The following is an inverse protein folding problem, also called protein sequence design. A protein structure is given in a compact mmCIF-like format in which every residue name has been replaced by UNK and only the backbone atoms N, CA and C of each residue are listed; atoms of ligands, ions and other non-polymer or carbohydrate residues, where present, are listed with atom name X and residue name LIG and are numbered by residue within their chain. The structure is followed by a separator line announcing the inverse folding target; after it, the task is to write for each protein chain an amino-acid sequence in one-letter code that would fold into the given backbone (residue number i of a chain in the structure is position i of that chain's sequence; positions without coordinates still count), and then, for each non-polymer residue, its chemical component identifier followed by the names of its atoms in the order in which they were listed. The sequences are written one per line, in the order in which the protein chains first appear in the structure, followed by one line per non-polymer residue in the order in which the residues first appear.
data_IF_539807930293
#
_entry.id   IF_539807930293
#
_cell.length_a   1.000
_cell.length_b   1.000
_cell.length_c   1.000
_cell.angle_alpha   90.00
_cell.angle_beta   90.00
_cell.angle_gamma   90.00
#
_symmetry.space_group_name_H-M   'P 1'
#
loop_
_entity.id
_entity.type
_entity.pdbx_description
1 polymer ?
#
# COMPACT_ATOMS: atom_id res chain seq x y z
N UNK A 1 5.65 16.63 -17.32
CA UNK A 1 5.53 18.04 -16.79
C UNK A 1 7.00 18.69 -16.84
N UNK A 2 7.35 20.00 -17.09
CA UNK A 2 8.25 20.49 -17.32
C UNK A 2 8.57 20.75 -15.82
N UNK A 3 9.93 20.70 -15.37
CA UNK A 3 10.41 21.29 -13.88
C UNK A 3 10.47 22.81 -13.91
N UNK A 4 9.77 23.66 -13.49
CA UNK A 4 9.69 25.25 -13.02
C UNK A 4 11.65 25.57 -13.09
N UNK A 5 11.73 26.23 -14.05
CA UNK A 5 13.15 27.05 -13.96
C UNK A 5 12.70 28.50 -13.07
N UNK A 6 13.41 28.22 -12.13
CA UNK A 6 13.65 29.42 -11.14
C UNK A 6 14.93 30.19 -11.52
N UNK A 7 14.43 31.62 -11.35
CA UNK A 7 15.71 32.84 -12.04
C UNK A 7 16.62 32.58 -10.49
N UNK A 8 17.50 33.33 -10.34
CA UNK A 8 18.57 34.13 -9.42
C UNK A 8 17.79 34.91 -8.71
N UNK A 9 16.50 35.80 -9.86
CA UNK A 9 16.19 37.35 -8.54
C UNK A 9 15.13 36.42 -7.32
N UNK A 10 14.36 34.88 -8.49
CA UNK A 10 13.12 34.13 -7.63
C UNK A 10 14.04 33.89 -6.68
N UNK A 11 15.39 33.24 -6.66
CA UNK A 11 16.05 32.59 -5.59
C UNK A 11 16.22 33.33 -4.39
N UNK A 12 16.46 35.15 -4.86
CA UNK A 12 17.07 35.81 -4.07
C UNK A 12 15.78 36.23 -3.24
N UNK A 13 14.75 36.93 -3.96
CA UNK A 13 13.24 36.80 -3.48
C UNK A 13 12.87 35.92 -2.29
N UNK A 14 12.76 34.53 -2.32
CA UNK A 14 12.84 33.68 -1.75
C UNK A 14 13.58 33.57 -0.52
N UNK A 15 15.04 34.46 -0.47
CA UNK A 15 15.57 33.79 0.60
C UNK A 15 15.27 35.13 1.17
N UNK A 16 15.19 36.16 1.01
CA UNK A 16 15.06 37.55 1.36
C UNK A 16 13.75 37.46 3.18
N UNK A 17 12.61 36.97 3.01
CA UNK A 17 11.94 36.60 3.42
C UNK A 17 11.89 35.61 4.17
N UNK A 18 12.38 34.49 4.21
CA UNK A 18 12.49 33.29 4.96
C UNK A 18 13.26 33.37 5.68
N UNK A 19 13.17 32.43 6.93
CA UNK A 19 13.63 32.04 8.53
C UNK A 19 13.94 30.66 8.28
N UNK A 20 13.59 29.97 7.17
CA UNK A 20 14.48 28.65 7.53
C UNK A 20 14.56 28.01 6.07
N UNK A 21 14.93 27.19 5.53
CA UNK A 21 14.75 26.55 4.20
C UNK A 21 13.25 25.88 3.26
N UNK A 22 12.99 25.40 4.68
CA UNK A 22 11.20 25.61 4.26
C UNK A 22 10.69 26.52 4.11
N UNK A 23 10.73 27.39 4.79
CA UNK A 23 10.03 29.12 4.24
C UNK A 23 10.41 29.45 2.76
N UNK A 24 11.68 29.09 2.65
CA UNK A 24 11.99 29.11 0.79
C UNK A 24 10.98 28.11 -0.15
N UNK A 25 11.11 26.71 0.30
CA UNK A 25 10.75 25.91 -0.60
C UNK A 25 8.87 26.42 -0.99
N UNK A 26 8.20 27.02 0.58
CA UNK A 26 6.76 27.26 0.74
C UNK A 26 7.12 28.86 -0.57
N UNK A 27 7.91 29.31 -0.20
CA UNK A 27 8.04 30.66 -0.95
C UNK A 27 8.15 30.83 -2.93
N UNK A 28 8.99 29.79 -3.14
CA UNK A 28 9.07 28.73 -4.33
C UNK A 28 7.70 27.86 -4.82
N UNK A 29 6.76 27.60 -3.83
CA UNK A 29 5.68 26.79 -4.43
C UNK A 29 5.92 25.55 -4.08
N UNK A 30 7.13 24.87 -3.72
CA UNK A 30 7.83 23.82 -4.03
C UNK A 30 6.98 22.91 -2.66
N UNK A 31 6.80 21.76 -2.62
CA UNK A 31 6.40 20.87 -2.06
C UNK A 31 7.73 20.52 -0.98
N UNK A 32 7.20 20.42 0.50
CA UNK A 32 8.28 20.18 1.67
C UNK A 32 8.18 18.54 1.19
N UNK A 33 10.09 18.41 0.72
CA UNK A 33 10.19 16.76 1.05
C UNK A 33 12.09 17.10 1.06
N UNK A 34 12.22 16.18 1.19
CA UNK A 34 14.06 15.77 1.48
C UNK A 34 14.30 15.67 -0.03
N UNK A 35 13.95 15.38 -1.51
CA UNK A 35 13.88 16.17 -1.97
C UNK A 35 14.33 17.45 -2.98
N UNK A 36 13.11 18.24 -2.39
CA UNK A 36 13.05 19.62 -2.64
C UNK A 36 14.22 20.39 -2.00
N UNK A 37 14.42 19.97 -0.70
CA UNK A 37 15.23 20.45 -0.23
C UNK A 37 16.99 20.28 -0.62
N UNK A 38 17.37 19.24 -1.10
CA UNK A 38 18.42 18.95 -2.00
C UNK A 38 18.57 19.36 -3.43
N UNK A 39 17.45 20.23 -4.43
CA UNK A 39 16.99 20.48 -5.51
C UNK A 39 17.20 21.74 -4.99
N UNK A 40 17.05 22.86 -3.83
CA UNK A 40 17.22 24.14 -3.85
C UNK A 40 18.90 24.39 -3.53
N UNK A 41 19.49 23.87 -2.63
CA UNK A 41 20.39 23.75 -2.79
C UNK A 41 21.38 23.53 -3.90
N UNK A 42 21.30 22.42 -4.85
CA UNK A 42 21.76 22.55 -6.30
C UNK A 42 21.65 23.80 -6.82
N UNK A 43 20.21 24.69 -7.02
CA UNK A 43 20.19 25.56 -7.57
C UNK A 43 20.96 26.75 -6.99
N UNK A 44 20.99 27.34 -5.65
CA UNK A 44 21.55 28.06 -5.36
C UNK A 44 23.45 27.57 -5.58
N UNK A 45 24.02 26.29 -5.54
CA UNK A 45 24.99 26.63 -6.11
C UNK A 45 25.15 26.74 -7.64
N UNK A 46 24.54 26.69 -8.23
CA UNK A 46 24.48 26.87 -9.65
C UNK A 46 24.73 28.25 -10.06
N UNK A 47 23.97 28.85 -9.07
CA UNK A 47 23.95 30.54 -9.29
C UNK A 47 24.75 31.24 -8.16
N UNK A 48 25.37 30.66 -7.62
CA UNK A 48 26.91 31.27 -7.47
C UNK A 48 26.32 31.67 -6.04
N UNK A 49 25.05 31.72 -5.30
CA UNK A 49 24.47 32.06 -4.44
C UNK A 49 24.91 31.22 -2.95
N UNK A 50 25.61 31.67 -2.00
CA UNK A 50 26.05 31.25 -0.47
C UNK A 50 24.90 30.78 -0.09
N UNK A 51 25.28 29.73 0.55
CA UNK A 51 23.92 29.15 1.71
C UNK A 51 23.50 29.97 2.48
N UNK A 52 22.38 31.05 3.31
CA UNK A 52 22.32 31.26 4.20
C UNK A 52 22.56 30.42 5.20
N UNK A 53 23.34 31.27 6.26
CA UNK A 53 22.69 30.47 7.31
C UNK A 53 21.35 30.61 8.15
N UNK A 54 20.65 30.22 7.74
CA UNK A 54 19.41 30.29 9.13
C UNK A 54 19.95 29.87 10.48
N UNK A 55 19.14 30.99 11.36
CA UNK A 55 19.10 30.56 13.00
C UNK A 55 18.63 29.33 12.84
N UNK A 56 19.56 28.65 13.69
CA UNK A 56 19.02 27.19 14.20
C UNK A 56 18.22 27.66 14.75
N UNK A 57 16.70 26.63 14.27
CA UNK A 57 15.11 27.03 14.77
C UNK A 57 15.78 26.00 16.16
N UNK A 58 15.97 26.92 17.07
CA UNK A 58 16.17 26.37 18.47
C UNK A 58 14.58 25.71 18.57
N UNK A 59 14.90 23.95 18.99
CA UNK A 59 14.16 23.32 19.95
C UNK A 59 13.14 24.35 20.55
N UNK A 60 12.64 25.26 20.34
CA UNK A 60 12.35 26.38 21.50
C UNK A 60 10.63 25.46 22.14
N UNK A 61 10.54 25.93 23.19
CA UNK A 61 8.84 25.09 23.58
C UNK A 61 7.79 25.83 23.11
N UNK A 62 8.20 27.32 22.38
CA UNK A 62 7.39 27.50 21.80
C UNK A 62 7.08 27.29 20.46
N UNK A 63 7.91 27.12 20.04
CA UNK A 63 7.73 26.35 18.27
C UNK A 63 7.60 24.67 18.77
N UNK A 64 7.78 24.20 19.78
CA UNK A 64 7.10 22.70 20.15
C UNK A 64 5.82 22.60 20.62
N UNK A 65 5.17 24.12 21.10
CA UNK A 65 3.83 24.27 21.56
C UNK A 65 2.83 24.61 20.57
N UNK A 66 3.54 25.66 19.48
CA UNK A 66 2.52 25.67 18.26
C UNK A 66 2.19 24.81 17.12
N UNK A 67 3.28 24.00 17.33
CA UNK A 67 3.14 22.25 16.38
C UNK A 67 2.17 21.11 16.93
N UNK A 68 1.79 21.45 18.43
CA UNK A 68 1.22 20.65 19.29
C UNK A 68 -0.31 20.34 18.32
N UNK A 69 -0.04 19.48 18.00
CA UNK A 69 -1.79 18.86 17.67
C UNK A 69 -2.62 18.86 18.92
N UNK A 70 -4.06 19.32 18.85
CA UNK A 70 -4.43 19.15 19.90
C UNK A 70 -5.03 17.62 20.41
N UNK A 71 -5.33 16.82 21.79
CA UNK A 71 -5.85 15.80 21.31
C UNK A 71 -6.96 15.54 21.01
N UNK A 72 -8.18 16.78 20.72
CA UNK A 72 -9.24 16.47 19.94
C UNK A 72 -9.30 16.18 18.19
N UNK A 73 -8.13 16.70 17.93
CA UNK A 73 -7.45 16.48 16.11
C UNK A 73 -6.46 15.51 16.08
N UNK A 74 -6.07 14.88 17.33
CA UNK A 74 -5.43 13.71 17.13
C UNK A 74 -6.58 12.83 17.22
N UNK A 75 -7.10 12.46 18.03
CA UNK A 75 -7.76 11.24 18.02
C UNK A 75 -9.44 11.52 17.59
N UNK A 76 -8.55 11.68 16.08
CA UNK A 76 -10.14 11.37 14.99
C UNK A 76 -9.99 10.53 14.27
N UNK A 77 -11.20 9.89 13.41
CA UNK A 77 -11.13 9.22 12.09
C UNK A 77 -10.92 10.15 11.29
N UNK A 78 -10.41 8.81 10.11
CA UNK A 78 -9.46 8.89 9.21
C UNK A 78 -8.32 10.14 8.48
N UNK A 79 -7.63 9.66 9.98
CA UNK A 79 -6.18 10.52 9.68
C UNK A 79 -5.65 8.49 10.05
N UNK A 80 -4.59 8.54 9.73
CA UNK A 80 -3.20 7.47 9.98
C UNK A 80 -2.61 7.96 10.87
N UNK A 81 -2.39 7.68 12.33
CA UNK A 81 -1.13 8.18 13.54
C UNK A 81 -0.74 6.89 13.67
N UNK A 82 0.95 6.76 14.08
CA UNK A 82 1.86 6.01 14.74
C UNK A 82 1.15 5.35 15.78
N UNK A 83 0.98 4.20 15.66
CA UNK A 83 0.76 3.33 17.45
C UNK A 83 1.38 3.92 18.92
N UNK A 84 2.95 3.91 18.44
CA UNK A 84 3.71 4.34 19.65
C UNK A 84 3.33 6.13 19.90
N UNK A 85 2.98 7.02 18.88
CA UNK A 85 2.45 8.23 19.37
C UNK A 85 0.76 8.40 20.18
N UNK A 86 0.29 7.25 19.54
CA UNK A 86 -1.55 6.76 20.15
C UNK A 86 -1.25 6.67 21.44
N UNK A 87 -0.32 5.19 21.79
CA UNK A 87 -0.08 5.36 23.23
C UNK A 87 0.17 6.15 23.98
N UNK A 88 1.65 6.67 23.31
CA UNK A 88 2.33 7.58 25.08
C UNK A 88 1.38 9.15 24.88
N UNK A 89 0.18 9.18 24.47
CA UNK A 89 -0.83 10.17 24.60
C UNK A 89 -2.10 9.59 25.35
N UNK A 90 -2.28 8.71 24.87
CA UNK A 90 -3.35 8.08 25.61
C UNK A 90 -2.66 7.66 27.23
N UNK A 91 -1.62 7.29 27.91
CA UNK A 91 -0.92 7.23 28.87
C UNK A 91 -0.65 8.49 29.73
N UNK A 92 -0.29 9.86 28.69
CA UNK A 92 -0.31 10.91 29.07
C UNK A 92 -1.49 11.43 29.68
N UNK A 93 -2.91 11.06 29.02
CA UNK A 93 -4.53 11.51 29.27
C UNK A 93 -4.79 10.73 30.68
N UNK A 94 -3.79 9.81 31.17
CA UNK A 94 -4.60 9.00 32.48
C UNK A 94 -5.10 7.60 32.25
N UNK A 95 -4.66 7.28 30.91
CA UNK A 95 -5.38 5.85 30.32
C UNK A 95 -4.47 4.56 31.67
N UNK A 96 -4.70 3.83 32.01
CA UNK A 96 -4.75 2.61 32.55
C UNK A 96 -3.22 1.42 31.34
N UNK A 97 -2.16 1.54 32.28
CA UNK A 97 -1.06 0.89 31.52
C UNK A 97 -0.93 -0.66 31.47
N UNK A 98 -2.28 -1.49 31.77
CA UNK A 98 -2.61 -2.51 31.58
C UNK A 98 -3.28 -3.10 30.48
N UNK A 99 -3.10 -4.35 30.19
CA UNK A 99 -3.92 -4.91 28.76
C UNK A 99 -5.56 -4.92 29.19
N UNK A 100 -5.75 -4.22 28.26
CA UNK A 100 -7.77 -5.05 28.33
C UNK A 100 -8.51 -6.09 28.30
N UNK A 101 -7.42 -6.70 27.78
CA UNK A 101 -7.86 -8.06 27.47
C UNK A 101 -8.00 -8.98 28.95
N UNK A 102 -6.59 -8.83 29.18
CA UNK A 102 -6.11 -9.96 30.18
C UNK A 102 -5.66 -9.28 31.74
N UNK A 103 -5.46 -7.99 31.69
CA UNK A 103 -4.99 -7.41 32.79
C UNK A 103 -3.54 -7.25 32.80
N UNK A 104 -2.80 -7.92 31.91
CA UNK A 104 -1.13 -8.23 32.17
C UNK A 104 -0.74 -6.60 32.50
N UNK A 105 0.06 -6.15 33.32
CA UNK A 105 0.91 -5.12 33.54
C UNK A 105 2.00 -4.93 32.65
N UNK A 106 2.56 -3.79 32.35
CA UNK A 106 3.67 -3.77 31.50
C UNK A 106 5.19 -3.95 31.70
N UNK A 107 4.76 -4.79 32.06
CA UNK A 107 6.14 -5.80 32.62
C UNK A 107 6.08 -7.60 32.08
N UNK A 108 6.92 -7.43 31.88
CA UNK A 108 7.15 -9.70 31.15
C UNK A 108 8.53 -10.02 31.58
N UNK A 109 8.22 -11.04 32.56
CA UNK A 109 9.77 -11.46 32.75
C UNK A 109 11.07 -10.82 33.59
N UNK A 110 10.69 -9.92 34.50
CA UNK A 110 11.30 -8.47 34.76
C UNK A 110 11.71 -7.41 34.23
N UNK A 111 11.15 -7.64 32.90
CA UNK A 111 11.73 -6.71 31.61
C UNK A 111 10.66 -6.25 31.60
N UNK A 112 10.49 -4.59 31.23
CA UNK A 112 9.67 -3.39 30.46
C UNK A 112 8.85 -4.41 29.56
N UNK A 113 7.68 -4.28 29.52
CA UNK A 113 6.61 -5.23 28.18
C UNK A 113 5.93 -3.62 27.89
N UNK A 114 6.06 -3.34 26.16
CA UNK A 114 5.70 -2.69 25.72
C UNK A 114 4.08 -2.78 25.47
N UNK A 115 3.31 -2.76 25.96
CA UNK A 115 1.52 -2.74 25.20
C UNK A 115 1.39 -1.91 24.03
N UNK A 116 0.82 -2.94 23.20
CA UNK A 116 0.53 -2.17 21.80
C UNK A 116 -0.66 -1.53 21.84
N UNK A 117 -0.97 -0.48 20.68
CA UNK A 117 -2.31 0.06 20.93
C UNK A 117 -3.09 -0.87 19.56
N UNK A 118 -4.27 -1.94 19.98
CA UNK A 118 -5.31 -2.77 19.38
C UNK A 118 -6.44 -1.04 18.71
N UNK A 119 -6.77 -1.52 17.37
CA UNK A 119 -8.22 -0.63 17.31
C UNK A 119 -9.44 -1.78 17.01
N UNK A 120 -10.17 -1.31 17.79
CA UNK A 120 -11.82 -2.39 18.19
C UNK A 120 -11.88 -2.80 16.82
N UNK A 121 -12.16 -1.82 15.94
CA UNK A 121 -12.77 -2.13 14.51
C UNK A 121 -11.66 -2.82 13.04
N UNK A 122 -10.43 -2.80 13.68
CA UNK A 122 -9.59 -2.87 12.88
C UNK A 122 -9.20 -1.94 11.53
N UNK A 123 -9.07 -0.94 11.71
CA UNK A 123 -9.57 0.64 10.89
C UNK A 123 -8.08 0.69 11.73
N UNK A 124 -7.11 0.92 11.28
CA UNK A 124 -5.88 1.77 11.42
C UNK A 124 -5.83 3.29 11.33
N UNK A 125 -7.29 4.23 10.91
CA UNK A 125 -6.95 5.23 10.44
C UNK A 125 -8.46 6.07 11.58
N UNK A 126 -8.98 5.04 12.67
CA UNK A 126 -9.86 5.67 13.30
C UNK A 126 -9.69 5.83 14.64
N UNK A 127 -8.89 6.79 14.74
CA UNK A 127 -8.10 6.93 16.20
C UNK A 127 -8.93 7.51 16.95
N UNK A 128 -10.72 7.17 17.72
CA UNK A 128 -11.21 7.66 18.10
C UNK A 128 -11.37 7.17 19.44
N UNK A 129 -10.87 7.60 20.41
CA UNK A 129 -10.65 7.37 21.68
C UNK A 129 -11.69 5.89 22.29
N UNK A 130 -12.97 5.80 21.84
CA UNK A 130 -13.71 4.21 22.35
C UNK A 130 -13.35 3.81 21.44
N UNK A 131 -12.58 3.81 20.28
CA UNK A 131 -11.96 2.92 19.65
C UNK A 131 -10.65 2.05 19.52
N UNK A 132 -9.73 2.49 20.73
CA UNK A 132 -8.75 2.38 21.32
C UNK A 132 -8.37 1.56 22.25
N UNK A 133 -7.87 0.54 22.28
CA UNK A 133 -7.40 -0.17 23.71
C UNK A 133 -5.58 -0.57 23.29
N UNK A 134 -5.22 -0.32 24.76
CA UNK A 134 -4.41 -0.95 25.45
C UNK A 134 -4.26 -2.66 25.42
N UNK A 135 -3.36 -3.15 24.62
CA UNK A 135 -3.19 -5.25 24.70
C UNK A 135 -2.02 -5.57 24.88
N UNK A 136 -1.64 -6.50 25.07
CA UNK A 136 -0.46 -7.32 25.44
C UNK A 136 -0.34 -7.90 24.05
N UNK A 137 1.20 -8.42 23.53
CA UNK A 137 1.37 -8.87 22.25
C UNK A 137 0.83 -9.79 22.00
N UNK A 138 0.81 -10.67 23.25
CA UNK A 138 0.15 -12.36 22.68
C UNK A 138 -1.57 -12.22 23.02
N UNK A 139 -2.27 -10.78 23.64
CA UNK A 139 -3.91 -11.07 23.14
C UNK A 139 -3.83 -9.91 22.09
N UNK A 140 -3.04 -9.11 21.57
CA UNK A 140 -3.46 -8.40 20.18
C UNK A 140 -3.00 -9.64 18.87
N UNK A 141 -2.09 -10.56 19.34
CA UNK A 141 -2.13 -11.74 18.18
C UNK A 141 -2.92 -12.47 18.39
N UNK A 142 -3.60 -12.43 19.05
CA UNK A 142 -5.15 -13.21 19.22
C UNK A 142 -6.42 -12.41 18.78
N UNK A 143 -6.54 -11.28 18.41
CA UNK A 143 -7.45 -10.11 17.62
C UNK A 143 -7.37 -10.56 16.04
N UNK A 144 -8.72 -10.98 16.00
CA UNK A 144 -9.49 -10.62 14.71
C UNK A 144 -8.60 -9.68 13.51
N UNK A 145 -8.33 -8.99 13.68
CA UNK A 145 -8.00 -7.93 13.31
C UNK A 145 -6.53 -8.06 13.15
N UNK A 146 -5.05 -9.07 13.84
CA UNK A 146 -4.02 -9.14 14.00
C UNK A 146 -3.61 -9.03 12.14
N UNK A 147 -2.54 -8.73 11.83
CA UNK A 147 -2.00 -9.03 10.85
C UNK A 147 -2.50 -9.15 9.86
N UNK A 148 -3.56 -8.72 9.26
CA UNK A 148 -4.55 -8.05 8.25
C UNK A 148 -3.90 -6.90 7.46
N UNK A 149 -2.61 -6.55 7.44
CA UNK A 149 -1.66 -5.86 6.80
C UNK A 149 -1.37 -6.74 5.14
N UNK A 150 -1.55 -7.74 4.87
CA UNK A 150 -1.26 -8.23 3.71
C UNK A 150 -2.67 -9.17 3.23
N UNK A 151 -3.29 -8.80 3.65
CA UNK A 151 -4.47 -9.16 2.10
C UNK A 151 -3.90 -8.60 1.12
N UNK A 152 -3.08 -9.95 0.35
CA UNK A 152 -2.58 -9.78 -0.56
C UNK A 152 -3.16 -9.46 -1.86
N UNK A 153 -3.77 -8.04 -2.10
CA UNK A 153 -4.03 -7.33 -3.19
C UNK A 153 -3.68 -7.84 -4.80
N UNK A 154 -4.13 -9.58 -5.14
CA UNK A 154 -3.11 -9.72 -6.28
C UNK A 154 -4.22 -9.04 -7.15
N UNK A 155 -3.60 -8.67 -8.06
CA UNK A 155 -4.06 -8.27 -9.13
C UNK A 155 -3.83 -9.40 -10.21
N UNK A 156 -5.06 -9.29 -10.86
CA UNK A 156 -4.67 -10.22 -12.54
C UNK A 156 -4.80 -8.99 -13.29
N UNK A 157 -3.60 -9.59 -14.35
CA UNK A 157 -4.26 -8.85 -16.30
C UNK A 157 -5.22 -8.57 -16.41
N UNK A 158 -5.29 -7.63 -17.13
CA UNK A 158 -7.14 -7.36 -17.62
C UNK A 158 -7.36 -7.97 -18.93
N UNK A 159 -5.60 -8.62 -18.91
CA UNK A 159 -5.99 -8.84 -20.72
C UNK A 159 -5.70 -10.59 -20.52
N UNK A 160 -5.62 -11.08 -20.16
CA UNK A 160 -4.92 -12.34 -19.94
C UNK A 160 -5.42 -13.35 -18.61
N UNK A 161 -5.42 -12.46 -17.68
CA UNK A 161 -5.80 -12.97 -16.34
C UNK A 161 -4.78 -13.60 -15.42
N UNK A 162 -3.35 -13.29 -15.80
CA UNK A 162 -2.36 -14.19 -14.73
C UNK A 162 -2.11 -12.94 -14.29
N UNK A 163 -2.02 -13.94 -12.65
CA UNK A 163 -1.17 -13.06 -11.61
C UNK A 163 -0.21 -11.85 -12.24
N UNK A 164 -0.19 -10.70 -11.55
CA UNK A 164 0.60 -9.48 -11.68
C UNK A 164 0.92 -8.62 -10.50
N UNK A 165 2.02 -8.00 -10.42
CA UNK A 165 1.89 -6.99 -9.47
C UNK A 165 0.77 -6.42 -8.56
N UNK A 166 1.08 -6.04 -7.66
CA UNK A 166 -0.48 -5.12 -6.65
C UNK A 166 -0.41 -3.55 -7.75
N UNK A 167 0.77 -2.92 -8.36
CA UNK A 167 0.75 -2.08 -9.20
C UNK A 167 0.38 -2.25 -10.57
N UNK A 168 0.41 -3.28 -11.25
CA UNK A 168 0.26 -3.92 -12.22
C UNK A 168 -0.88 -3.64 -12.96
N UNK A 169 -1.53 -3.42 -14.20
CA UNK A 169 -2.49 -3.84 -14.71
C UNK A 169 -3.01 -4.76 -15.53
N UNK A 170 -1.22 -5.09 -16.39
CA UNK A 170 -1.49 -6.00 -17.17
C UNK A 170 0.14 -6.32 -16.95
N UNK A 171 0.24 -8.05 -17.36
CA UNK A 171 1.55 -8.53 -17.34
C UNK A 171 2.37 -8.04 -18.72
N UNK A 172 3.39 -8.78 -18.30
CA UNK A 172 4.98 -8.39 -18.64
C UNK A 172 4.91 -8.63 -20.10
N UNK A 173 4.05 -9.66 -20.50
CA UNK A 173 4.09 -10.66 -21.91
C UNK A 173 2.74 -9.39 -22.56
N UNK A 174 2.03 -9.43 -21.63
CA UNK A 174 1.12 -8.71 -22.28
C UNK A 174 1.20 -7.07 -22.70
N UNK A 175 1.98 -6.39 -21.82
CA UNK A 175 2.58 -5.41 -22.14
C UNK A 175 3.46 -5.03 -23.13
N UNK A 176 4.58 -5.92 -23.25
CA UNK A 176 5.26 -6.33 -24.60
C UNK A 176 4.80 -6.59 -26.20
N UNK A 177 3.30 -7.31 -26.17
CA UNK A 177 2.58 -7.52 -26.94
C UNK A 177 2.10 -5.66 -27.56
N UNK A 178 0.92 -5.58 -26.65
CA UNK A 178 1.03 -4.10 -26.48
C UNK A 178 1.86 -3.04 -27.70
N UNK A 179 3.13 -3.39 -27.01
CA UNK A 179 4.27 -2.27 -27.85
C UNK A 179 4.65 -2.58 -28.86
N UNK A 180 4.59 -4.01 -29.06
CA UNK A 180 4.77 -4.68 -30.59
C UNK A 180 4.01 -4.08 -31.51
N UNK A 181 2.48 -3.82 -31.21
CA UNK A 181 1.81 -3.96 -32.07
C UNK A 181 1.07 -5.24 -32.18
N UNK A 182 1.23 -6.27 -31.69
CA UNK A 182 0.82 -7.75 -31.79
C UNK A 182 -0.51 -7.80 -30.96
N UNK A 183 -1.14 -8.64 -31.48
CA UNK A 183 -2.53 -9.17 -30.47
C UNK A 183 -1.87 -9.73 -29.09
N UNK A 184 -2.24 -8.84 -27.94
CA UNK A 184 -1.73 -9.34 -26.69
C UNK A 184 -2.37 -10.63 -26.20
N UNK A 185 -1.96 -11.51 -26.28
CA UNK A 185 -2.72 -12.88 -24.90
C UNK A 185 -3.85 -13.34 -25.61
N UNK A 186 -4.13 -13.56 -26.93
CA UNK A 186 -5.56 -14.43 -27.31
C UNK A 186 -5.21 -15.29 -27.45
N UNK A 187 -5.68 -16.43 -26.87
CA UNK A 187 -6.28 -17.81 -27.31
C UNK A 187 -6.67 -17.45 -28.48
N UNK A 188 -6.14 -18.29 -29.20
CA UNK A 188 -6.55 -18.66 -30.96
C UNK A 188 -8.39 -18.71 -30.71
N UNK A 189 -9.11 -18.23 -29.75
CA UNK A 189 -10.22 -19.16 -29.87
C UNK A 189 -11.10 -17.97 -28.81
N UNK A 190 -12.27 -17.66 -29.23
CA UNK A 190 -13.39 -17.13 -28.16
C UNK A 190 -13.44 -18.20 -27.58
N UNK A 191 -13.05 -17.99 -26.25
CA UNK A 191 -13.86 -18.78 -25.35
C UNK A 191 -15.52 -18.09 -24.37
N UNK A 192 -16.64 -19.23 -24.25
CA UNK A 192 -17.54 -18.97 -23.83
C UNK A 192 -17.02 -18.28 -22.33
N UNK A 193 -18.23 -17.60 -21.69
CA UNK A 193 -18.40 -17.30 -20.22
C UNK A 193 -18.01 -18.49 -18.87
N UNK A 194 -17.34 -17.85 -18.39
CA UNK A 194 -16.83 -19.02 -17.28
C UNK A 194 -18.25 -19.88 -16.81
N UNK A 195 -19.55 -19.65 -16.57
CA UNK A 195 -20.88 -20.35 -16.25
C UNK A 195 -21.22 -21.14 -17.19
N UNK A 196 -20.93 -20.42 -18.50
CA UNK A 196 -21.67 -21.15 -19.75
C UNK A 196 -20.53 -22.13 -20.04
N UNK A 197 -19.39 -21.99 -19.65
CA UNK A 197 -18.25 -23.09 -20.46
C UNK A 197 -18.04 -24.54 -18.88
N UNK A 198 -18.91 -24.16 -17.87
CA UNK A 198 -18.49 -24.90 -16.74
C UNK A 198 -20.37 -25.62 -16.87
N UNK A 199 -20.88 -25.49 -17.41
CA UNK A 199 -22.46 -25.91 -17.69
C UNK A 199 -22.03 -27.06 -19.03
N UNK A 200 -21.21 -26.51 -20.05
CA UNK A 200 -21.04 -27.17 -21.03
C UNK A 200 -20.38 -28.32 -20.76
N UNK A 201 -18.90 -28.07 -19.80
CA UNK A 201 -18.24 -28.87 -19.78
C UNK A 201 -18.96 -30.39 -18.80
N UNK A 202 -20.00 -29.99 -18.37
CA UNK A 202 -20.83 -30.88 -17.08
C UNK A 202 -21.84 -31.40 -17.65
N UNK A 203 -22.43 -31.25 -19.04
CA UNK A 203 -23.48 -31.75 -19.73
C UNK A 203 -22.83 -32.56 -21.11
N UNK A 204 -21.56 -32.12 -21.75
CA UNK A 204 -21.11 -32.86 -22.86
C UNK A 204 -19.81 -33.35 -22.44
N UNK A 205 -19.14 -32.77 -21.77
CA UNK A 205 -17.63 -33.11 -21.29
C UNK A 205 -16.61 -32.65 -21.97
N UNK A 206 -15.29 -32.94 -20.79
CA UNK A 206 -14.19 -31.37 -21.39
C UNK A 206 -14.12 -31.73 -23.10
N UNK A 207 -13.94 -32.52 -23.71
CA UNK A 207 -13.46 -33.60 -24.61
C UNK A 207 -13.86 -33.11 -26.11
N UNK A 208 -15.68 -32.78 -25.00
CA UNK A 208 -16.42 -32.47 -26.44
C UNK A 208 -17.02 -30.48 -26.47
N UNK A 209 -16.34 -30.14 -25.76
CA UNK A 209 -16.04 -28.77 -25.42
C UNK A 209 -15.29 -28.63 -26.20
N UNK A 210 -13.85 -29.39 -25.95
CA UNK A 210 -12.50 -29.16 -26.75
C UNK A 210 -12.47 -29.22 -28.42
N UNK A 211 -13.49 -30.50 -28.68
CA UNK A 211 -13.45 -30.45 -30.07
C UNK A 211 -14.19 -29.50 -30.90
N UNK A 212 -15.70 -28.73 -30.19
CA UNK A 212 -16.16 -27.40 -30.69
C UNK A 212 -15.36 -26.55 -30.81
N UNK A 213 -14.49 -26.10 -29.99
CA UNK A 213 -14.15 -24.75 -29.44
C UNK A 213 -12.62 -24.93 -30.28
N UNK A 214 -11.98 -25.86 -31.08
CA UNK A 214 -11.15 -26.31 -31.58
C UNK A 214 -9.41 -26.22 -30.71
N UNK A 215 -9.64 -26.52 -29.10
CA UNK A 215 -8.48 -26.48 -28.48
C UNK A 215 -8.09 -27.76 -27.90
N UNK A 216 -7.29 -27.97 -27.38
CA UNK A 216 -6.84 -29.29 -26.83
C UNK A 216 -7.43 -29.08 -25.26
N UNK A 217 -7.92 -30.52 -24.84
CA UNK A 217 -8.98 -30.63 -23.50
C UNK A 217 -8.32 -30.46 -22.31
N UNK A 218 -6.99 -30.49 -22.06
CA UNK A 218 -5.89 -29.47 -21.55
C UNK A 218 -6.07 -28.19 -21.09
N UNK A 219 -6.63 -27.48 -22.40
CA UNK A 219 -6.57 -26.12 -22.33
C UNK A 219 -8.40 -26.31 -21.46
N UNK A 220 -9.45 -26.29 -21.94
CA UNK A 220 -10.42 -26.32 -21.29
C UNK A 220 -10.63 -26.44 -19.64
N UNK A 221 -9.57 -27.46 -19.58
CA UNK A 221 -9.35 -27.86 -17.68
C UNK A 221 -8.58 -27.01 -17.13
N UNK A 222 -7.64 -26.18 -17.82
CA UNK A 222 -6.63 -25.09 -17.32
C UNK A 222 -7.66 -23.72 -17.47
N UNK A 223 -8.46 -23.32 -18.63
CA UNK A 223 -9.40 -22.67 -18.35
C UNK A 223 -10.57 -22.35 -16.90
N UNK A 224 -11.27 -23.53 -16.83
CA UNK A 224 -11.91 -24.12 -15.96
C UNK A 224 -11.90 -23.80 -14.68
N UNK A 225 -9.74 -24.55 -14.33
CA UNK A 225 -9.60 -24.40 -13.19
C UNK A 225 -9.36 -22.58 -12.57
N UNK A 226 -9.12 -21.75 -13.86
CA UNK A 226 -8.56 -20.21 -13.51
C UNK A 226 -9.61 -19.69 -13.56
N UNK A 227 -10.87 -19.98 -13.76
CA UNK A 227 -12.07 -19.27 -13.92
C UNK A 227 -12.65 -19.68 -12.38
N UNK A 228 -12.12 -20.86 -11.73
CA UNK A 228 -12.82 -21.28 -10.19
C UNK A 228 -11.79 -20.18 -9.42
N UNK A 229 -10.60 -20.39 -9.58
CA UNK A 229 -9.98 -19.90 -8.75
C UNK A 229 -10.08 -18.41 -8.64
N UNK A 230 -10.46 -17.66 -9.40
CA UNK A 230 -11.02 -16.36 -9.91
C UNK A 230 -12.20 -16.10 -8.86
N UNK A 231 -13.16 -17.01 -9.44
CA UNK A 231 -14.49 -17.32 -8.50
C UNK A 231 -14.43 -17.28 -7.00
N UNK A 232 -13.76 -18.55 -6.49
CA UNK A 232 -13.75 -18.76 -5.23
C UNK A 232 -12.66 -17.27 -4.69
N UNK A 233 -11.54 -16.84 -5.15
CA UNK A 233 -10.90 -15.64 -4.63
C UNK A 233 -11.32 -13.93 -4.44
N UNK A 234 -13.06 -13.87 -5.66
CA UNK A 234 -13.99 -13.05 -5.20
C UNK A 234 -14.92 -13.77 -3.78
N UNK A 235 -15.22 -14.67 -3.61
CA UNK A 235 -16.32 -15.16 -2.87
C UNK A 235 -15.85 -15.09 -1.45
N UNK A 236 -14.53 -15.95 -1.30
CA UNK A 236 -13.26 -16.40 0.31
C UNK A 236 -13.48 -14.74 0.57
N UNK A 237 -12.65 -13.81 -0.06
CA UNK A 237 -12.35 -12.58 0.82
C UNK A 237 -10.89 -12.86 1.26
N UNK A 238 -10.09 -13.63 0.67
CA UNK A 238 -8.79 -14.59 1.67
C UNK A 238 -8.89 -15.89 1.70
N UNK A 239 -8.21 -16.58 1.78
CA UNK A 239 -7.28 -17.56 2.02
C UNK A 239 -7.22 -18.45 1.02
N UNK A 240 -5.70 -18.73 0.45
CA UNK A 240 -5.18 -20.28 -0.17
C UNK A 240 -3.83 -19.99 -1.36
N UNK A 241 -2.81 -20.37 -0.64
CA UNK A 241 -1.26 -20.51 -1.13
C UNK A 241 -1.44 -21.82 -2.13
N UNK A 242 -1.04 -21.52 -3.21
CA UNK A 242 -0.43 -22.18 -3.90
C UNK A 242 0.45 -21.71 -4.95
N UNK A 243 1.09 -22.30 -5.43
CA UNK A 243 2.55 -22.27 -6.72
C UNK A 243 1.36 -21.77 -7.83
N UNK A 244 1.29 -20.14 -8.74
CA UNK A 244 1.12 -20.16 -9.59
C UNK A 244 2.21 -20.74 -10.62
N UNK A 245 1.42 -21.49 -12.10
CA UNK A 245 2.07 -21.46 -13.15
C UNK A 245 2.86 -20.59 -14.02
N UNK A 246 4.00 -20.32 -14.20
CA UNK A 246 5.38 -19.49 -14.35
C UNK A 246 4.20 -19.61 -16.22
N UNK A 247 4.47 -18.94 -16.33
CA UNK A 247 4.07 -18.78 -18.28
C UNK A 247 5.15 -18.40 -19.17
N UNK A 248 5.63 -19.52 -18.85
CA UNK A 248 6.71 -20.30 -20.22
C UNK A 248 6.22 -21.69 -19.97
N UNK A 249 6.50 -22.56 -20.91
CA UNK A 249 7.26 -22.30 -22.77
C UNK A 249 6.05 -23.73 -22.81
N UNK A 250 6.83 -24.04 -24.20
CA UNK A 250 5.96 -24.87 -25.41
C UNK A 250 6.64 -25.74 -25.37
N UNK A 251 6.73 -27.30 -25.02
CA UNK A 251 7.89 -28.06 -24.36
C UNK A 251 6.87 -28.82 -26.29
N UNK A 252 8.63 -28.95 -26.63
CA UNK A 252 8.65 -29.29 -28.07
C UNK A 252 8.97 -31.05 -27.40
N UNK A 253 8.08 -32.06 -27.95
CA UNK A 253 8.01 -33.02 -28.46
C UNK A 253 8.29 -33.48 -29.59
N UNK A 254 10.00 -34.20 -30.11
CA UNK A 254 9.62 -34.76 -30.82
C UNK A 254 9.32 -36.54 -30.52
#
# INVERSE_FOLDING_TARGET
MRRPTYSRDDLLAALLGARSLKDVLIALGLKVNAGQYRRVHGLLESEGIPMPEFPARYNTEAARRANLISDEDFFRSGVFRDGSKIRRRLLRLGWDHHCSVCGLAPEWNGRPLVLQVDHINGNRTDNMLENLRLVCPNCHAQSETFGRHNAHRYRYCELCGVRVTPRAQVCRQCSASRRRGTPSGRSKVAWPDPEQLRQRVATVGASAVARDLGVSETAVRRRGRRDDERAQTAVDGVAGGSTGPECDQPESFG
#
